data_IF_421849449505
#
_entry.id   IF_421849449505
#
_cell.length_a   1.000
_cell.length_b   1.000
_cell.length_c   1.000
_cell.angle_alpha   90.00
_cell.angle_beta   90.00
_cell.angle_gamma   90.00
#
_symmetry.space_group_name_H-M   'P 1'
#
loop_
_entity.id
_entity.type
_entity.pdbx_description
1 polymer ?
#
# COMPACT_ATOMS: atom_id res chain seq x y z
N UNK A 1 -7.34 10.39 11.64
CA UNK A 1 -6.15 10.12 12.79
C UNK A 1 -5.23 10.50 12.69
N UNK A 2 -4.46 11.70 13.39
CA UNK A 2 -4.65 12.23 14.54
C UNK A 2 -5.20 13.45 14.67
N UNK A 3 -5.58 13.95 15.79
CA UNK A 3 -5.74 15.19 16.68
C UNK A 3 -6.38 14.88 18.24
N UNK A 4 -6.21 13.57 18.22
CA UNK A 4 -6.68 13.45 19.84
C UNK A 4 -6.83 11.69 20.50
N UNK A 5 -6.60 11.02 19.08
CA UNK A 5 -6.66 9.52 19.05
C UNK A 5 -5.50 8.05 19.28
N UNK A 6 -5.73 6.93 19.63
CA UNK A 6 -5.15 5.90 19.43
C UNK A 6 -4.25 6.21 18.63
N UNK A 7 -2.91 6.27 18.61
CA UNK A 7 -2.59 6.10 17.09
C UNK A 7 -2.33 4.64 16.43
N UNK A 8 -2.03 4.81 15.09
CA UNK A 8 -2.27 3.51 14.54
C UNK A 8 -0.62 2.61 14.86
N UNK A 9 -0.83 1.87 14.92
CA UNK A 9 0.31 0.63 15.41
C UNK A 9 0.77 -0.39 14.03
N UNK A 10 1.73 -1.26 13.75
CA UNK A 10 2.00 -1.62 12.85
C UNK A 10 0.81 -2.63 12.23
N UNK A 11 -0.12 -3.29 12.73
CA UNK A 11 -1.51 -3.70 12.14
C UNK A 11 -2.29 -2.64 11.26
N UNK A 12 -2.26 -1.61 12.15
CA UNK A 12 -3.18 -0.64 11.42
C UNK A 12 -2.45 -0.07 9.71
N UNK A 13 -0.98 0.25 10.27
CA UNK A 13 -0.37 0.93 9.10
C UNK A 13 -0.07 -0.01 7.83
N UNK A 14 -0.28 -1.49 7.99
CA UNK A 14 -0.40 -2.50 6.82
C UNK A 14 -1.34 -2.94 6.63
N UNK A 15 -2.76 -2.36 7.11
CA UNK A 15 -3.98 -2.93 6.61
C UNK A 15 -4.64 -1.38 5.79
N UNK A 16 -4.67 -0.15 6.32
CA UNK A 16 -4.26 1.00 5.58
C UNK A 16 -3.79 0.94 4.16
N UNK A 17 -2.73 0.66 4.55
CA UNK A 17 -1.46 0.62 2.72
C UNK A 17 -1.91 -0.51 1.77
N UNK A 18 -2.36 -1.76 2.29
CA UNK A 18 -2.74 -2.57 1.72
C UNK A 18 -3.86 -2.31 1.07
N UNK A 19 -4.85 -2.05 1.88
CA UNK A 19 -6.10 -1.63 1.28
C UNK A 19 -5.97 -0.30 0.15
N UNK A 20 -5.03 0.67 0.18
CA UNK A 20 -4.64 1.66 -0.37
C UNK A 20 -3.97 0.96 -1.60
N UNK A 21 -3.38 0.00 -1.95
CA UNK A 21 -2.72 -0.53 -2.85
C UNK A 21 -3.81 -1.40 -3.65
N UNK A 22 -4.82 -1.79 -2.90
CA UNK A 22 -5.78 -2.76 -4.06
C UNK A 22 -6.86 -1.91 -4.65
N UNK A 23 -6.76 -0.47 -4.17
CA UNK A 23 -7.46 0.43 -5.04
C UNK A 23 -6.70 1.55 -5.60
N UNK A 24 -5.48 0.97 -5.81
CA UNK A 24 -4.31 1.68 -7.18
C UNK A 24 -3.85 2.89 -6.30
N UNK A 25 -4.29 3.41 -5.44
CA UNK A 25 -3.79 4.58 -4.68
C UNK A 25 -2.36 4.56 -4.13
N UNK A 26 -1.43 4.64 -4.96
CA UNK A 26 -0.11 4.34 -4.59
C UNK A 26 0.70 5.38 -4.03
N UNK A 27 0.12 6.40 -4.51
CA UNK A 27 0.91 8.38 -4.19
C UNK A 27 0.56 8.07 -2.32
N UNK A 28 -0.70 7.34 -1.90
CA UNK A 28 -1.04 7.40 -0.70
C UNK A 28 -0.55 6.42 0.06
N UNK A 29 -0.45 5.25 -0.34
CA UNK A 29 0.51 4.29 0.31
C UNK A 29 1.60 4.32 0.33
N UNK A 30 2.12 5.01 -0.37
CA UNK A 30 3.82 5.11 -0.31
C UNK A 30 3.83 6.39 1.06
N UNK A 31 2.88 7.40 1.16
CA UNK A 31 3.11 8.39 2.60
C UNK A 31 2.93 7.95 3.41
N UNK A 32 1.53 6.47 3.18
CA UNK A 32 1.51 5.87 4.89
C UNK A 32 2.38 5.07 5.45
N UNK A 33 3.43 4.53 4.44
CA UNK A 33 4.37 3.40 4.40
C UNK A 33 5.75 4.63 4.79
N UNK A 34 5.70 5.67 4.44
CA UNK A 34 6.67 6.57 5.32
C UNK A 34 6.60 6.96 6.39
N UNK A 35 5.66 6.84 6.82
CA UNK A 35 5.18 7.33 8.11
C UNK A 35 5.26 6.45 8.97
N UNK A 36 4.98 4.97 8.55
CA UNK A 36 5.17 3.86 9.34
C UNK A 36 6.57 3.45 9.75
N UNK A 37 7.47 3.66 8.83
CA UNK A 37 8.76 3.34 9.06
C UNK A 37 9.33 4.73 9.89
N UNK A 38 8.96 6.12 9.45
CA UNK A 38 9.65 7.01 10.84
C UNK A 38 9.40 6.99 11.87
N UNK A 39 8.05 6.17 12.25
CA UNK A 39 7.13 5.84 13.72
C UNK A 39 8.40 4.39 14.17
N UNK A 40 8.69 3.88 13.68
CA UNK A 40 9.75 2.75 13.61
C UNK A 40 8.89 1.38 12.98
N UNK A 41 8.20 1.12 12.41
CA UNK A 41 7.60 0.31 12.32
C UNK A 41 7.92 -0.35 10.58
N UNK A 42 7.49 -1.87 10.69
CA UNK A 42 7.99 -2.17 8.97
C UNK A 42 6.93 -2.64 8.55
N UNK A 43 6.88 -2.58 7.20
CA UNK A 43 5.78 -3.46 6.48
C UNK A 43 5.91 -4.68 6.62
N UNK A 44 5.14 -5.81 6.62
CA UNK A 44 5.04 -6.99 6.58
C UNK A 44 4.88 -7.26 5.29
N UNK A 45 5.88 -9.17 5.14
CA UNK A 45 5.52 -9.74 3.97
C UNK A 45 4.31 -9.58 2.45
N UNK A 46 3.15 -9.05 3.41
CA UNK A 46 2.27 -9.50 2.26
C UNK A 46 2.43 -7.72 1.92
N UNK A 47 2.53 -6.75 2.85
CA UNK A 47 2.36 -5.14 2.16
C UNK A 47 3.68 -4.69 1.24
N UNK A 48 4.84 -5.69 1.54
CA UNK A 48 6.07 -5.36 0.61
C UNK A 48 5.84 -6.14 -0.91
N UNK A 49 5.29 -7.24 -0.52
CA UNK A 49 4.64 -7.80 -2.45
C UNK A 49 3.96 -7.47 -2.63
N UNK A 50 3.05 -6.81 -2.67
CA UNK A 50 2.05 -5.83 -3.09
C UNK A 50 2.73 -4.70 -3.93
N UNK A 51 3.82 -4.17 -3.20
CA UNK A 51 4.68 -3.24 -3.48
C UNK A 51 5.43 -3.56 -4.97
N UNK A 52 6.09 -4.65 -4.77
CA UNK A 52 6.66 -4.89 -5.82
C UNK A 52 6.28 -5.84 -6.71
N UNK A 53 5.16 -6.07 -6.61
CA UNK A 53 4.04 -6.72 -8.14
C UNK A 53 3.68 -5.08 -8.48
N UNK A 54 3.10 -4.63 -7.67
CA UNK A 54 2.88 -3.02 -8.22
C UNK A 54 3.64 -2.32 -9.02
N UNK A 55 5.27 -2.28 -8.85
CA UNK A 55 6.15 -1.73 -9.93
C UNK A 55 6.79 -2.16 -10.92
N UNK A 56 6.46 -4.19 -10.86
CA UNK A 56 6.82 -4.67 -11.55
C UNK A 56 6.00 -5.44 -12.84
N UNK A 57 4.78 -4.14 -12.42
CA UNK A 57 3.53 -4.39 -13.45
C UNK A 57 3.68 -2.30 -14.15
N UNK A 58 4.42 -2.40 -14.01
CA UNK A 58 4.89 -1.40 -15.20
C UNK A 58 5.10 -1.70 -16.50
N UNK A 59 5.15 -3.49 -16.65
CA UNK A 59 4.87 -3.67 -18.10
C UNK A 59 3.26 -3.43 -18.57
N UNK A 60 2.86 -2.59 -19.67
CA UNK A 60 1.72 -2.07 -19.94
C UNK A 60 1.29 -3.46 -20.64
N UNK A 61 0.84 -4.55 -19.56
CA UNK A 61 -0.37 -5.42 -20.97
C UNK A 61 -1.45 -6.15 -20.27
N UNK A 62 -2.60 -5.89 -21.00
CA UNK A 62 -3.76 -7.14 -20.84
C UNK A 62 -4.82 -6.37 -20.35
N UNK A 63 -5.36 -5.19 -20.70
CA UNK A 63 -6.96 -4.88 -20.24
C UNK A 63 -7.47 -4.76 -22.05
N UNK A 64 -7.08 -5.82 -22.75
CA UNK A 64 -7.87 -5.67 -23.87
C UNK A 64 -8.52 -7.02 -24.45
N UNK A 65 -9.27 -7.93 -23.41
CA UNK A 65 -9.99 -9.31 -24.30
C UNK A 65 -11.57 -8.71 -24.05
N UNK A 66 -11.93 -8.02 -24.36
CA UNK A 66 -13.25 -8.10 -24.61
C UNK A 66 -13.76 -7.50 -25.51
N UNK A 67 -13.39 -7.97 -27.10
CA UNK A 67 -14.09 -7.67 -28.04
C UNK A 67 -13.72 -9.47 -29.05
N UNK A 68 -14.58 -9.86 -29.25
CA UNK A 68 -14.53 -11.34 -29.89
C UNK A 68 -14.90 -12.43 -29.06
#
# INVERSE_FOLDING_TARGET
>A
MDKNGCPPNHFTYNAIIQGLLQHNEISKATEYLQTMVDKGFSADATTATMFVNLLSADQPDKTVQEYF
#
